data_IF_989465864723
#
_entry.id   IF_989465864723
#
_cell.length_a   1.000
_cell.length_b   1.000
_cell.length_c   1.000
_cell.angle_alpha   90.00
_cell.angle_beta   90.00
_cell.angle_gamma   90.00
#
_symmetry.space_group_name_H-M   'P 1'
#
loop_
_entity.id
_entity.type
_entity.pdbx_description
1 polymer ?
#
# COMPACT_ATOMS: atom_id res chain seq x y z
N UNK A 1 -10.40 -0.74 0.86
CA UNK A 1 -9.80 -1.13 0.03
C UNK A 1 -9.66 -2.65 0.35
N UNK A 2 -9.41 -3.59 -0.43
CA UNK A 2 -8.85 -4.89 0.25
C UNK A 2 -7.51 -5.41 0.00
N UNK A 3 -6.99 -5.41 1.30
CA UNK A 3 -5.34 -6.06 1.69
C UNK A 3 -4.75 -6.61 0.32
N UNK A 4 -5.30 -8.54 0.05
CA UNK A 4 -5.49 -8.76 -1.00
C UNK A 4 -4.90 -8.28 -2.38
N UNK A 5 -6.22 -7.39 -2.55
CA UNK A 5 -6.01 -6.54 -4.04
C UNK A 5 -5.21 -5.51 -4.07
N UNK A 6 -5.08 -4.70 -2.72
CA UNK A 6 -3.72 -3.95 -3.03
C UNK A 6 -2.95 -4.67 -3.51
N UNK A 7 -2.12 -5.79 -2.69
CA UNK A 7 -0.83 -6.48 -2.63
C UNK A 7 -0.62 -6.92 -4.30
N UNK A 8 -1.79 -7.81 -5.19
CA UNK A 8 -1.83 -8.01 -6.05
C UNK A 8 -1.82 -6.71 -7.27
N UNK A 9 -1.98 -5.55 -6.73
CA UNK A 9 -1.93 -4.41 -8.04
C UNK A 9 -0.39 -3.57 -7.63
N UNK A 10 -0.07 -3.77 -6.66
CA UNK A 10 1.16 -3.28 -6.37
C UNK A 10 2.09 -4.29 -7.00
N UNK A 11 2.18 -5.69 -6.70
CA UNK A 11 2.82 -6.58 -7.72
C UNK A 11 2.71 -6.63 -8.43
N UNK A 12 1.59 -6.27 -9.79
CA UNK A 12 1.63 -6.46 -10.86
C UNK A 12 2.49 -5.44 -11.37
N UNK A 13 1.98 -4.26 -11.20
CA UNK A 13 3.23 -2.74 -10.98
C UNK A 13 4.51 -3.63 -10.51
N UNK A 14 4.95 -4.63 -10.88
CA UNK A 14 7.06 -4.87 -10.54
C UNK A 14 6.99 -4.58 -9.19
N UNK A 15 6.47 -4.23 -7.84
CA UNK A 15 6.85 -3.68 -6.59
C UNK A 15 6.70 -4.97 -5.95
N UNK A 16 7.87 -5.63 -5.68
CA UNK A 16 7.75 -6.73 -4.44
C UNK A 16 7.02 -6.46 -3.49
N UNK A 17 6.46 -6.60 -2.44
CA UNK A 17 6.22 -7.54 -0.89
C UNK A 17 7.19 -7.27 -0.30
N UNK A 18 8.14 -6.77 0.57
CA UNK A 18 8.68 -7.09 1.96
C UNK A 18 8.57 -7.41 3.19
N UNK A 19 7.47 -6.78 3.33
CA UNK A 19 6.83 -7.13 4.59
C UNK A 19 5.29 -7.17 4.87
N UNK A 20 4.64 -8.13 5.65
CA UNK A 20 3.27 -8.23 5.50
C UNK A 20 2.97 -7.75 7.25
N UNK A 21 2.17 -7.25 7.99
CA UNK A 21 1.88 -7.09 9.43
C UNK A 21 0.79 -6.64 9.95
N UNK A 22 -0.06 -6.87 10.88
CA UNK A 22 -1.04 -6.43 11.29
C UNK A 22 -0.57 -5.29 12.34
N UNK A 23 -1.23 -4.63 12.44
CA UNK A 23 -0.74 -3.48 13.30
C UNK A 23 -1.26 -3.66 15.00
N UNK A 24 -0.58 -3.34 15.92
CA UNK A 24 -0.90 -3.72 17.51
C UNK A 24 -2.34 -3.86 18.03
N UNK A 25 -3.11 -2.61 17.11
CA UNK A 25 -4.41 -2.57 17.48
C UNK A 25 -5.75 -3.63 16.65
N UNK A 26 -4.87 -4.43 15.52
CA UNK A 26 -5.82 -5.41 14.92
C UNK A 26 -6.48 -4.58 14.09
N UNK A 27 -6.33 -3.10 13.70
CA UNK A 27 -7.22 -2.41 13.13
C UNK A 27 -7.05 -2.16 11.76
N UNK A 28 -5.97 -2.19 11.34
CA UNK A 28 -4.99 -1.72 9.86
C UNK A 28 -3.69 -2.95 9.95
N UNK A 29 -3.92 -3.25 8.31
CA UNK A 29 -2.49 -4.18 7.74
C UNK A 29 -1.62 -2.91 7.35
N UNK A 30 -0.19 -3.28 8.12
CA UNK A 30 0.94 -2.30 7.17
C UNK A 30 1.68 -3.80 6.25
N UNK A 31 1.76 -2.98 5.35
CA UNK A 31 2.57 -3.65 3.86
C UNK A 31 3.35 -2.87 3.83
N UNK A 32 4.94 -3.23 3.14
CA UNK A 32 6.25 -2.72 2.96
C UNK A 32 6.43 -3.41 2.10
N UNK A 33 7.14 -1.98 0.81
CA UNK A 33 7.42 -3.09 -0.38
C UNK A 33 9.20 -2.91 -1.04
N UNK A 34 9.37 -3.41 -1.82
CA UNK A 34 10.66 -3.16 -2.09
C UNK A 34 11.69 -1.91 -2.50
N UNK A 35 10.46 -1.07 -3.16
CA UNK A 35 11.07 0.27 -3.97
C UNK A 35 10.86 1.34 -2.41
N UNK A 36 10.71 0.58 -1.12
CA UNK A 36 10.32 1.66 -0.29
C UNK A 36 9.09 2.80 0.30
N UNK A 37 8.08 1.89 -0.18
CA UNK A 37 6.66 2.44 -0.30
C UNK A 37 5.92 1.98 1.19
N UNK A 38 5.52 2.24 1.83
CA UNK A 38 4.82 2.37 2.95
C UNK A 38 2.64 1.56 2.77
N UNK A 39 2.10 1.06 2.68
CA UNK A 39 0.89 0.92 2.87
C UNK A 39 0.18 0.45 4.18
N UNK A 40 -0.48 1.53 4.52
CA UNK A 40 -1.48 1.18 5.34
C UNK A 40 -3.31 0.95 4.88
N UNK A 41 -3.89 -0.19 5.33
CA UNK A 41 -4.74 -0.70 4.53
C UNK A 41 -5.92 -0.64 6.52
N UNK A 42 -6.51 0.26 6.83
CA UNK A 42 -7.73 -0.24 8.03
C UNK A 42 -9.11 -0.83 7.45
N UNK A 43 -9.36 -1.35 8.30
CA UNK A 43 -10.39 -2.54 8.37
C UNK A 43 -11.60 -1.56 7.99
N UNK A 44 -12.02 -0.29 8.16
CA UNK A 44 -12.76 0.52 7.51
C UNK A 44 -12.72 1.33 6.18
N UNK A 45 -11.46 0.27 5.73
CA UNK A 45 -11.76 0.87 4.23
C UNK A 45 -10.62 1.72 3.65
N UNK A 46 -10.24 2.47 4.62
CA UNK A 46 -9.60 4.05 4.61
C UNK A 46 -8.25 3.27 4.35
N UNK A 47 -7.30 3.95 3.08
CA UNK A 47 -6.25 3.30 2.87
C UNK A 47 -5.27 4.77 2.82
N UNK A 48 -3.64 5.04 3.43
CA UNK A 48 -2.73 5.56 3.49
C UNK A 48 -1.74 4.87 2.82
N UNK A 49 -1.04 5.56 2.18
CA UNK A 49 0.64 5.52 1.66
C UNK A 49 1.34 6.59 1.96
N UNK A 50 2.61 5.84 2.28
CA UNK A 50 3.76 6.65 3.04
C UNK A 50 5.10 6.38 2.42
N UNK A 51 6.34 6.70 2.45
CA UNK A 51 7.81 6.49 2.33
C UNK A 51 8.06 6.42 1.00
N UNK A 52 9.37 6.42 0.41
CA UNK A 52 9.46 6.47 -0.80
C UNK A 52 9.17 5.41 -2.05
N UNK A 53 8.74 6.42 -3.27
CA UNK A 53 8.26 4.98 -4.19
C UNK A 53 6.86 5.15 -3.78
N UNK A 54 6.37 6.29 -3.26
CA UNK A 54 4.73 6.10 -3.07
C UNK A 54 3.63 6.58 -4.33
N UNK A 55 4.41 7.20 -5.52
CA UNK A 55 3.56 7.86 -6.12
C UNK A 55 3.57 6.30 -7.42
N UNK A 56 4.27 5.64 -7.49
CA UNK A 56 4.53 4.03 -8.53
C UNK A 56 2.95 3.27 -7.35
N UNK A 57 3.14 3.38 -6.10
CA UNK A 57 1.98 2.49 -5.57
C UNK A 57 0.93 2.88 -5.47
N UNK A 58 0.87 4.64 -5.49
CA UNK A 58 -0.53 5.23 -6.26
C UNK A 58 -0.97 5.09 -7.46
N UNK A 59 -0.23 5.15 -8.27
CA UNK A 59 -0.71 4.83 -9.72
C UNK A 59 -1.16 3.84 -10.17
N UNK A 60 0.19 2.53 -9.26
CA UNK A 60 -0.65 1.26 -9.71
C UNK A 60 -2.03 1.12 -8.59
N UNK A 61 -2.17 1.39 -7.98
CA UNK A 61 -3.77 1.16 -7.03
C UNK A 61 -4.34 2.20 -8.03
N UNK A 62 -4.12 3.00 -8.77
CA UNK A 62 -4.98 3.96 -9.61
C UNK A 62 -5.62 5.25 -8.71
N UNK A 63 -5.01 5.58 -7.66
CA UNK A 63 -5.63 6.70 -6.76
C UNK A 63 -4.78 7.97 -7.52
N UNK A 64 -5.29 9.06 -7.06
CA UNK A 64 -5.08 10.54 -7.68
C UNK A 64 -3.88 10.44 -7.23
N UNK A 65 -2.94 10.37 -8.12
CA UNK A 65 -1.27 11.21 -7.81
C UNK A 65 -1.75 13.02 -7.39
N UNK A 66 -2.34 13.50 -6.60
CA UNK A 66 -2.04 14.97 -6.25
C UNK A 66 -0.75 15.77 -7.35
N UNK A 67 -0.93 16.13 -8.21
CA UNK A 67 0.18 16.65 -8.78
C UNK A 67 0.64 17.86 -8.02
N UNK A 68 1.67 17.59 -7.51
CA UNK A 68 2.32 18.79 -6.87
C UNK A 68 2.98 20.20 -7.12
#
# INVERSE_FOLDING_TARGET
MDVEKAIALITAAGIELTDRRRTPDDKAWQLSFSNGALVEIQDAGKLSTSGNGIEAVQDALGLPTKPG
#
